data_IF_619609828917
#
_entry.id   IF_619609828917
#
_cell.length_a   1.000
_cell.length_b   1.000
_cell.length_c   1.000
_cell.angle_alpha   90.00
_cell.angle_beta   90.00
_cell.angle_gamma   90.00
#
_symmetry.space_group_name_H-M   'P 1'
#
loop_
_entity.id
_entity.type
_entity.pdbx_description
1 polymer ?
#
# COMPACT_ATOMS: atom_id res chain seq x y z
N UNK A 1 19.09 16.14 3.98
CA UNK A 1 17.85 16.17 4.78
C UNK A 1 18.22 14.39 5.28
N UNK A 2 17.82 14.36 6.71
CA UNK A 2 18.02 13.01 6.85
C UNK A 2 17.00 11.67 6.54
N UNK A 3 17.44 10.77 6.87
CA UNK A 3 15.97 9.54 6.25
C UNK A 3 14.35 10.20 6.72
N UNK A 4 14.16 10.58 8.36
CA UNK A 4 13.12 10.76 8.87
C UNK A 4 12.35 11.98 8.18
N UNK A 5 13.11 12.93 8.23
CA UNK A 5 12.66 14.23 7.33
C UNK A 5 12.28 13.66 5.57
N UNK A 6 12.92 12.92 5.01
CA UNK A 6 12.43 12.53 3.97
C UNK A 6 10.91 11.82 4.09
N UNK A 7 10.58 11.03 5.21
CA UNK A 7 9.53 10.03 4.96
C UNK A 7 8.39 10.96 5.55
N UNK A 8 8.27 12.09 6.41
CA UNK A 8 7.90 12.23 7.34
C UNK A 8 7.68 13.43 6.25
N UNK A 9 7.80 14.09 5.43
CA UNK A 9 7.67 15.03 3.56
C UNK A 9 6.84 14.06 3.23
N UNK A 10 6.92 13.39 2.78
CA UNK A 10 6.29 12.43 1.88
C UNK A 10 4.84 11.62 2.25
N UNK A 11 5.08 11.27 3.02
CA UNK A 11 3.87 10.61 4.15
C UNK A 11 3.06 11.41 5.19
N UNK A 12 3.45 12.39 5.71
CA UNK A 12 3.02 13.01 6.31
C UNK A 12 3.53 12.47 8.15
N UNK A 13 3.74 11.51 8.06
CA UNK A 13 4.53 10.91 9.72
C UNK A 13 5.57 10.21 9.60
N UNK A 14 6.02 9.88 10.64
CA UNK A 14 7.32 9.27 11.14
C UNK A 14 6.97 8.05 11.43
N UNK A 15 5.56 7.09 11.45
CA UNK A 15 5.48 6.38 11.91
C UNK A 15 5.30 4.83 10.53
N UNK A 16 5.62 5.87 9.23
CA UNK A 16 6.27 4.70 8.32
C UNK A 16 7.76 4.44 8.39
N UNK A 17 8.46 5.13 9.04
CA UNK A 17 9.78 4.64 8.92
C UNK A 17 9.97 4.15 10.55
N UNK A 18 9.40 4.29 11.39
CA UNK A 18 9.11 3.13 12.23
C UNK A 18 8.98 2.00 11.97
N UNK A 19 7.74 1.86 11.69
CA UNK A 19 6.96 0.27 10.88
C UNK A 19 8.27 -0.37 9.74
N UNK A 20 8.83 0.43 8.96
CA UNK A 20 10.40 -0.17 8.08
C UNK A 20 11.31 -0.48 8.84
N UNK A 21 11.46 0.32 9.90
CA UNK A 21 12.90 -0.37 11.18
C UNK A 21 12.21 -1.76 11.27
N UNK A 22 11.29 -1.48 11.75
CA UNK A 22 10.72 -2.96 12.71
C UNK A 22 10.62 -4.49 11.52
N UNK A 23 9.83 -3.92 10.93
CA UNK A 23 9.93 -5.01 9.18
C UNK A 23 11.25 -5.58 8.80
N UNK A 24 12.26 -4.86 8.74
CA UNK A 24 13.69 -5.13 8.59
C UNK A 24 14.15 -5.90 9.37
N UNK A 25 13.70 -6.56 10.96
CA UNK A 25 14.35 -7.02 12.26
C UNK A 25 13.68 -8.89 11.59
N UNK A 26 12.78 -8.24 10.47
CA UNK A 26 12.23 -9.76 10.05
C UNK A 26 12.92 -10.38 9.28
N UNK A 27 13.44 -9.77 8.76
CA UNK A 27 14.15 -9.93 6.39
C UNK A 27 15.60 -11.42 7.31
N UNK A 28 15.81 -11.93 8.27
CA UNK A 28 16.32 -12.89 8.56
C UNK A 28 15.71 -13.63 8.89
N UNK A 29 14.40 -13.77 9.38
CA UNK A 29 13.51 -14.67 9.28
C UNK A 29 13.04 -15.18 8.39
N UNK A 30 12.63 -14.12 7.48
CA UNK A 30 11.71 -14.47 6.07
C UNK A 30 12.88 -14.85 5.15
N UNK A 31 13.75 -14.97 4.99
CA UNK A 31 15.19 -15.31 4.61
C UNK A 31 15.09 -17.13 5.35
N UNK A 32 15.16 -17.46 6.28
CA UNK A 32 15.12 -18.85 6.36
C UNK A 32 14.18 -20.09 5.80
N UNK A 33 12.72 -18.74 6.41
CA UNK A 33 11.67 -19.49 6.10
C UNK A 33 11.76 -19.63 4.38
N UNK A 34 12.35 -18.98 3.52
CA UNK A 34 12.76 -19.05 2.26
C UNK A 34 13.59 -20.25 1.68
N UNK A 35 14.34 -20.62 2.51
CA UNK A 35 15.47 -21.23 2.31
C UNK A 35 15.03 -22.85 1.68
N UNK A 36 15.17 -23.26 0.64
CA UNK A 36 14.77 -24.68 -0.51
C UNK A 36 15.40 -25.62 -0.08
N UNK A 37 14.85 -26.84 0.29
CA UNK A 37 15.47 -28.05 0.15
C UNK A 37 16.03 -28.25 -1.19
N UNK A 38 17.36 -28.96 -1.11
CA UNK A 38 17.58 -29.82 -2.53
C UNK A 38 16.90 -30.17 -3.38
N UNK A 39 15.87 -31.18 -3.11
CA UNK A 39 15.13 -31.46 -4.27
C UNK A 39 14.01 -30.49 -4.53
N UNK A 40 13.17 -29.26 -4.09
CA UNK A 40 12.93 -28.53 -3.67
C UNK A 40 13.56 -27.37 -5.04
N UNK A 41 15.00 -27.15 -4.79
CA UNK A 41 15.46 -26.16 -5.74
C UNK A 41 15.84 -26.55 -7.07
N UNK A 42 15.41 -28.02 -7.24
CA UNK A 42 16.09 -29.19 -8.15
C UNK A 42 14.70 -28.93 -8.99
N UNK A 43 13.40 -29.11 -8.33
CA UNK A 43 12.45 -28.98 -9.13
C UNK A 43 11.52 -27.48 -9.53
N UNK A 44 12.47 -26.19 -8.66
CA UNK A 44 12.19 -24.95 -9.08
C UNK A 44 12.77 -24.99 -10.67
N UNK A 45 14.17 -24.82 -10.64
CA UNK A 45 14.88 -25.06 -11.81
C UNK A 45 14.29 -25.71 -12.75
N UNK A 46 13.83 -26.92 -12.74
CA UNK A 46 13.10 -27.78 -13.63
C UNK A 46 11.99 -27.18 -14.71
N UNK A 47 10.69 -26.31 -13.21
CA UNK A 47 10.03 -24.92 -13.55
C UNK A 47 10.36 -23.93 -13.92
N UNK A 48 11.63 -23.53 -13.83
CA UNK A 48 11.77 -21.95 -14.47
C UNK A 48 12.28 -22.51 -15.96
N UNK A 49 13.02 -23.54 -16.39
CA UNK A 49 13.30 -23.98 -17.72
C UNK A 49 12.28 -23.88 -18.39
N UNK A 50 10.64 -24.41 -17.75
CA UNK A 50 9.95 -24.31 -19.11
C UNK A 50 9.28 -23.05 -19.43
N UNK A 51 9.12 -22.05 -18.38
CA UNK A 51 8.89 -20.66 -18.51
C UNK A 51 9.32 -19.98 -19.99
N UNK A 52 8.73 -19.50 -20.68
CA UNK A 52 9.16 -18.55 -22.04
C UNK A 52 9.62 -17.09 -21.48
N UNK A 53 10.66 -16.85 -22.16
CA UNK A 53 10.81 -15.05 -21.75
C UNK A 53 10.36 -14.55 -22.58
N UNK A 54 9.12 -13.58 -22.10
CA UNK A 54 8.71 -12.41 -21.96
C UNK A 54 9.71 -11.25 -22.51
N UNK A 55 9.91 -11.13 -24.30
CA UNK A 55 10.35 -9.71 -24.08
C UNK A 55 9.92 -8.47 -24.07
N UNK A 56 10.19 -8.10 -22.97
CA UNK A 56 9.40 -6.49 -23.25
C UNK A 56 9.93 -5.68 -24.46
N UNK A 57 8.95 -5.46 -25.36
CA UNK A 57 9.44 -4.52 -26.13
C UNK A 57 9.38 -2.79 -25.99
N UNK A 58 8.16 -2.62 -25.37
CA UNK A 58 8.29 -1.17 -24.94
C UNK A 58 8.66 -1.33 -23.09
N UNK A 59 9.85 -0.23 -22.61
CA UNK A 59 9.76 0.07 -21.13
C UNK A 59 9.46 1.33 -21.18
N UNK A 60 8.27 1.70 -19.78
CA UNK A 60 8.44 3.02 -19.80
C UNK A 60 9.57 3.60 -19.17
N UNK A 61 10.00 4.49 -19.54
CA UNK A 61 11.41 5.10 -18.74
C UNK A 61 10.55 5.25 -16.92
N UNK A 62 9.27 5.79 -17.08
CA UNK A 62 8.55 5.83 -15.76
C UNK A 62 8.61 4.47 -14.76
N UNK A 63 8.55 3.30 -15.76
CA UNK A 63 8.81 1.68 -15.02
C UNK A 63 7.01 1.87 -15.55
N UNK A 64 6.82 0.14 -16.14
CA UNK A 64 5.51 -0.47 -16.13
C UNK A 64 4.50 -1.24 -15.71
N UNK A 65 5.20 -1.08 -14.40
CA UNK A 65 4.14 -1.21 -13.17
C UNK A 65 4.22 -0.53 -12.37
N UNK A 66 3.13 -0.91 -11.24
CA UNK A 66 3.04 0.19 -9.76
C UNK A 66 4.31 0.24 -9.23
N UNK A 67 5.17 -1.15 -8.76
CA UNK A 67 6.03 -1.61 -8.15
C UNK A 67 7.54 -0.61 -8.64
N UNK A 68 8.06 -0.90 -10.31
CA UNK A 68 8.72 -0.51 -10.82
C UNK A 68 8.80 1.42 -10.50
N UNK A 69 7.24 1.71 -11.33
CA UNK A 69 6.73 2.97 -10.45
C UNK A 69 7.57 3.31 -9.39
N UNK A 70 7.36 3.11 -8.31
CA UNK A 70 7.63 3.19 -6.80
C UNK A 70 9.12 3.10 -6.78
N UNK A 71 10.22 1.83 -7.14
CA UNK A 71 11.08 1.74 -7.12
C UNK A 71 12.03 2.54 -7.95
N UNK A 72 11.46 3.23 -8.96
CA UNK A 72 12.57 4.44 -9.52
C UNK A 72 12.22 5.83 -8.97
N UNK A 73 11.20 5.81 -8.10
CA UNK A 73 10.53 6.90 -7.25
C UNK A 73 11.25 6.65 -5.73
N UNK A 74 11.84 5.85 -5.53
CA UNK A 74 12.65 5.62 -4.41
C UNK A 74 11.77 5.72 -3.15
N UNK A 75 10.29 5.13 -3.25
CA UNK A 75 9.55 5.48 -2.27
C UNK A 75 9.30 3.53 -2.00
N UNK A 76 9.66 2.55 -2.88
CA UNK A 76 9.25 1.12 -2.66
C UNK A 76 9.68 0.75 -1.69
N UNK A 77 10.87 1.08 -0.76
CA UNK A 77 11.46 0.56 0.62
C UNK A 77 10.54 1.15 2.04
N UNK A 78 10.05 1.90 1.55
CA UNK A 78 8.75 2.27 2.81
C UNK A 78 7.23 1.67 2.94
N UNK A 79 7.18 1.30 1.64
CA UNK A 79 5.55 0.71 1.33
C UNK A 79 5.78 -0.96 1.44
N UNK A 80 4.76 -0.84 2.06
CA UNK A 80 3.95 -2.78 1.97
C UNK A 80 3.86 -3.01 0.90
N UNK A 81 4.26 -4.37 0.36
CA UNK A 81 4.11 -4.62 -0.80
C UNK A 81 4.36 -3.73 -2.17
N UNK A 82 5.21 -2.69 -1.77
CA UNK A 82 5.64 -1.51 -3.03
C UNK A 82 4.40 -0.12 -2.89
N UNK A 83 3.45 -0.64 -2.53
CA UNK A 83 2.07 0.38 -2.62
C UNK A 83 1.58 0.45 -1.54
N UNK A 84 1.51 -0.14 -0.58
CA UNK A 84 1.04 0.21 0.62
C UNK A 84 1.45 0.62 1.70
N UNK A 85 0.33 2.00 2.16
CA UNK A 85 1.09 2.94 3.62
C UNK A 85 0.81 2.14 4.76
N UNK A 86 1.39 1.59 5.72
CA UNK A 86 0.79 0.67 6.66
C UNK A 86 0.22 1.78 7.68
N UNK A 87 -0.62 1.64 8.43
CA UNK A 87 -1.30 2.57 9.50
C UNK A 87 -0.46 2.42 11.10
N UNK A 88 0.06 3.47 11.38
CA UNK A 88 -0.32 3.04 12.76
C UNK A 88 -1.66 3.49 13.54
N UNK A 89 -2.41 2.80 14.30
CA UNK A 89 -3.58 3.26 15.57
C UNK A 89 -2.88 3.72 16.58
N UNK A 90 -3.30 4.43 17.27
CA UNK A 90 -3.33 4.86 18.82
C UNK A 90 -4.48 3.88 19.55
N UNK A 91 -4.84 3.15 20.30
CA UNK A 91 -5.80 3.23 20.96
C UNK A 91 -5.45 3.35 22.10
N UNK A 92 -6.35 4.11 22.79
CA UNK A 92 -6.09 4.33 24.21
C UNK A 92 -7.82 4.15 25.22
N UNK A 93 -7.09 2.96 25.70
CA UNK A 93 -8.41 2.45 26.13
C UNK A 93 -7.72 2.53 28.05
N UNK A 94 -8.56 3.12 28.43
CA UNK A 94 -8.17 3.68 29.77
C UNK A 94 -6.46 4.08 30.05
N UNK A 95 -5.87 4.01 30.70
CA UNK A 95 -4.55 4.16 31.21
C UNK A 95 -3.61 3.88 30.30
N UNK A 96 -3.68 2.52 29.51
CA UNK A 96 -3.17 2.05 28.44
C UNK A 96 -3.29 2.74 27.41
N UNK A 97 -2.01 2.94 26.61
CA UNK A 97 -1.91 3.20 25.11
C UNK A 97 -1.48 2.17 24.39
N UNK A 98 -2.33 1.24 24.00
CA UNK A 98 -1.69 0.21 22.64
C UNK A 98 -2.01 0.88 21.31
N UNK A 99 -0.41 0.65 21.13
CA UNK A 99 -0.58 1.04 19.39
C UNK A 99 -0.90 -0.65 18.85
N UNK A 100 -1.77 -0.36 17.59
CA UNK A 100 -2.12 -1.37 16.60
C UNK A 100 -1.77 -1.34 15.44
N UNK A 101 -0.34 -1.35 14.76
CA UNK A 101 -0.07 -0.84 13.75
C UNK A 101 -0.58 -2.47 13.07
N UNK A 102 -1.04 -2.23 11.86
CA UNK A 102 -1.15 -3.18 10.80
C UNK A 102 -0.13 -4.48 10.57
N UNK A 103 1.32 -3.40 10.92
CA UNK A 103 2.49 -4.38 11.34
C UNK A 103 2.61 -5.35 11.92
N UNK A 104 1.56 -5.50 13.39
CA UNK A 104 1.55 -6.33 14.17
C UNK A 104 0.84 -7.64 13.81
N UNK A 105 0.23 -7.42 12.83
CA UNK A 105 -0.51 -8.47 12.39
C UNK A 105 -0.23 -9.50 11.35
N UNK A 106 1.00 -8.47 10.75
CA UNK A 106 2.12 -9.43 9.97
C UNK A 106 3.45 -9.72 10.57
N UNK A 107 3.65 -9.39 11.23
CA UNK A 107 4.78 -10.03 12.14
C UNK A 107 3.90 -11.06 13.15
N UNK A 108 2.89 -10.96 13.15
CA UNK A 108 2.37 -12.61 13.72
C UNK A 108 1.80 -13.44 12.69
N UNK A 109 0.87 -12.94 11.79
CA UNK A 109 1.34 -14.29 10.49
C UNK A 109 2.58 -14.69 10.40
N UNK A 110 3.65 -14.15 10.31
CA UNK A 110 5.02 -14.56 9.79
C UNK A 110 5.49 -15.28 11.06
N UNK A 111 5.10 -14.92 12.37
CA UNK A 111 5.79 -15.67 13.06
C UNK A 111 4.88 -17.44 13.35
N UNK A 112 3.49 -17.27 13.04
CA UNK A 112 2.47 -18.29 12.85
C UNK A 112 3.39 -18.94 12.47
N UNK A 113 3.46 -18.94 10.60
CA UNK A 113 4.14 -19.46 9.69
C UNK A 113 5.85 -20.39 9.84
N UNK A 114 6.08 -19.10 11.05
CA UNK A 114 7.78 -20.16 11.26
C UNK A 114 7.30 -20.82 12.30
N UNK A 115 6.15 -21.30 13.13
CA UNK A 115 5.90 -22.12 14.44
C UNK A 115 5.61 -23.27 13.54
N UNK A 116 5.45 -23.32 12.07
CA UNK A 116 4.81 -24.69 11.56
C UNK A 116 2.97 -24.43 11.12
N UNK A 117 2.53 -23.21 11.44
CA UNK A 117 1.42 -22.85 11.26
C UNK A 117 1.14 -23.14 10.02
N UNK A 118 0.00 -23.44 9.45
CA UNK A 118 -0.26 -22.62 7.51
C UNK A 118 -0.22 -21.12 7.62
N UNK A 119 -0.07 -20.71 6.60
CA UNK A 119 -0.26 -19.39 6.40
C UNK A 119 -1.84 -18.88 6.33
N UNK A 120 -2.39 -17.81 6.70
CA UNK A 120 -3.36 -17.30 6.40
C UNK A 120 -4.14 -17.14 5.25
N UNK A 121 -5.48 -17.71 4.54
CA UNK A 121 -5.49 -16.99 3.40
C UNK A 121 -5.47 -15.67 3.35
N UNK A 122 -5.41 -14.92 2.66
CA UNK A 122 -5.26 -13.23 2.02
C UNK A 122 -6.92 -12.95 2.08
N UNK A 123 -7.67 -12.42 2.60
CA UNK A 123 -8.71 -12.12 2.54
C UNK A 123 -9.16 -10.46 2.33
N UNK A 124 -10.02 -9.88 2.25
CA UNK A 124 -10.55 -8.65 1.78
C UNK A 124 -9.89 -8.36 3.59
N UNK A 125 -9.64 -6.58 3.43
CA UNK A 125 -8.79 -5.94 4.50
C UNK A 125 -10.35 -6.24 5.89
N UNK A 126 -9.88 -6.56 7.22
CA UNK A 126 -10.54 -6.61 8.27
C UNK A 126 -9.78 -6.72 9.62
N UNK A 127 -9.31 -5.24 10.30
CA UNK A 127 -8.37 -5.03 11.40
C UNK A 127 -9.30 -5.39 12.25
N UNK A 128 -8.83 -5.53 13.67
CA UNK A 128 -9.54 -5.53 15.14
C UNK A 128 -10.32 -4.41 15.28
N UNK A 129 -10.22 -3.49 14.25
CA UNK A 129 -11.41 -1.90 14.28
C UNK A 129 -12.54 -2.09 13.36
N UNK A 130 -12.70 -3.38 12.58
CA UNK A 130 -13.92 -4.13 11.54
C UNK A 130 -14.92 -3.42 12.39
N UNK A 131 -16.23 -3.12 11.95
CA UNK A 131 -16.03 -2.34 10.75
C UNK A 131 -16.17 -1.13 10.74
N UNK A 132 -15.76 -0.42 12.14
CA UNK A 132 -15.07 1.07 11.65
C UNK A 132 -14.29 1.45 10.76
N UNK A 133 -13.50 0.92 10.08
CA UNK A 133 -12.53 1.04 9.51
C UNK A 133 -13.33 0.86 7.79
N UNK A 134 -14.37 0.73 7.29
CA UNK A 134 -14.77 1.03 6.19
C UNK A 134 -15.34 2.57 6.03
N UNK A 135 -15.38 2.80 4.69
CA UNK A 135 -15.91 4.32 4.04
C UNK A 135 -17.59 3.87 4.34
N UNK A 136 -18.56 4.09 5.59
CA UNK A 136 -19.69 3.86 5.39
C UNK A 136 -20.52 4.40 4.49
N UNK A 137 -20.24 5.76 4.23
CA UNK A 137 -21.17 6.62 3.86
C UNK A 137 -20.42 7.43 2.34
N UNK A 138 -19.56 6.35 1.56
CA UNK A 138 -19.07 6.69 0.43
C UNK A 138 -17.68 7.47 0.95
N UNK A 139 -16.98 7.43 -0.37
CA UNK A 139 -15.72 8.17 0.08
C UNK A 139 -15.35 9.78 -0.01
N UNK A 140 -15.55 10.46 0.38
CA UNK A 140 -14.74 11.54 0.39
C UNK A 140 -13.40 11.75 -0.02
N UNK A 141 -13.71 12.82 -1.75
CA UNK A 141 -12.40 13.10 -1.72
C UNK A 141 -11.90 14.92 -1.73
N UNK A 142 -10.57 14.95 -1.95
CA UNK A 142 -10.73 16.16 -2.72
C UNK A 142 -8.72 16.36 -3.31
N UNK A 143 -8.65 17.50 -4.76
CA UNK A 143 -7.15 17.28 -5.02
C UNK A 143 -6.76 18.25 -4.26
N UNK A 144 -5.23 18.20 -4.20
CA UNK A 144 -4.59 18.92 -3.53
C UNK A 144 -3.95 20.41 -4.31
N UNK A 145 -3.32 21.09 -4.07
CA UNK A 145 -2.98 22.43 -5.28
C UNK A 145 -1.75 21.72 -6.21
N UNK A 146 -1.41 20.97 -6.13
CA UNK A 146 -0.48 20.05 -6.93
C UNK A 146 -1.48 18.95 -8.14
N UNK A 147 -2.50 18.54 -7.85
CA UNK A 147 -2.91 18.00 -8.79
C UNK A 147 -2.72 18.37 -10.06
N UNK A 148 -2.40 17.87 -10.92
CA UNK A 148 -2.44 18.22 -12.28
C UNK A 148 -3.76 17.45 -13.11
N UNK A 149 -3.79 17.98 -13.97
CA UNK A 149 -5.45 18.01 -14.85
C UNK A 149 -4.99 16.87 -15.17
N UNK A 150 -4.11 15.51 -15.84
CA UNK A 150 -3.55 14.69 -15.84
C UNK A 150 -4.26 13.42 -14.92
N UNK A 151 -3.96 13.88 -13.45
CA UNK A 151 -4.17 12.99 -12.65
C UNK A 151 -5.66 13.51 -12.20
N UNK A 152 -5.94 14.46 -12.11
CA UNK A 152 -7.82 15.05 -11.90
C UNK A 152 -8.44 13.93 -12.98
N UNK A 153 -8.22 14.17 -14.22
CA UNK A 153 -9.12 13.10 -14.91
C UNK A 153 -9.14 11.96 -14.75
N UNK A 154 -7.50 11.14 -14.69
CA UNK A 154 -7.57 9.56 -13.90
C UNK A 154 -8.41 8.73 -12.91
N UNK A 155 -8.02 10.05 -11.82
CA UNK A 155 -9.03 9.85 -10.74
C UNK A 155 -9.94 9.65 -11.00
N UNK A 156 -10.96 10.72 -11.11
CA UNK A 156 -12.31 10.58 -11.71
C UNK A 156 -12.61 9.80 -12.40
N UNK A 157 -12.12 8.74 -13.81
CA UNK A 157 -12.31 8.16 -14.14
C UNK A 157 -12.16 6.53 -13.62
N UNK A 158 -11.26 6.26 -12.31
CA UNK A 158 -10.98 5.54 -11.79
C UNK A 158 -12.25 5.34 -10.83
N UNK A 159 -12.58 6.56 -10.23
CA UNK A 159 -13.56 6.39 -9.16
C UNK A 159 -15.01 6.09 -9.98
N UNK A 160 -15.33 6.63 -11.29
CA UNK A 160 -16.36 6.47 -12.14
C UNK A 160 -16.59 4.93 -11.80
N UNK A 161 -15.08 4.36 -12.48
CA UNK A 161 -15.69 2.75 -12.43
C UNK A 161 -15.55 2.21 -11.72
N UNK A 162 -15.24 2.54 -9.71
CA UNK A 162 -15.96 2.09 -9.18
C UNK A 162 -17.99 2.10 -8.55
N UNK A 163 -18.18 3.70 -8.63
CA UNK A 163 -19.19 3.94 -8.64
C UNK A 163 -20.34 3.20 -9.72
N UNK A 164 -19.88 2.63 -11.04
CA UNK A 164 -20.55 2.06 -12.05
C UNK A 164 -20.85 0.59 -11.72
N UNK A 165 -19.79 -0.10 -11.06
CA UNK A 165 -19.72 -1.18 -10.96
C UNK A 165 -19.78 -1.98 -9.39
N UNK A 166 -19.70 -1.11 -8.16
CA UNK A 166 -20.39 -1.23 -7.08
C UNK A 166 -20.93 -0.26 -6.23
N UNK A 167 -21.15 -0.48 -5.09
CA UNK A 167 -22.29 0.41 -4.32
C UNK A 167 -21.68 1.32 -3.59
N UNK A 168 -20.21 1.97 -4.02
CA UNK A 168 -19.29 2.66 -3.74
C UNK A 168 -19.51 3.76 -4.31
N UNK A 169 -19.62 5.44 -3.60
CA UNK A 169 -19.86 6.44 -4.13
C UNK A 169 -18.57 7.22 -4.08
N UNK A 170 -18.15 7.91 -4.53
CA UNK A 170 -16.94 8.97 -4.42
C UNK A 170 -17.91 10.74 -4.14
N UNK A 171 -17.11 11.53 -3.41
CA UNK A 171 -17.80 12.74 -3.38
C UNK A 171 -16.58 13.67 -2.99
N UNK A 172 -16.35 14.83 -4.00
CA UNK A 172 -15.75 15.90 -4.35
C UNK A 172 -15.97 16.82 -2.99
N UNK A 173 -15.15 16.58 -1.86
CA UNK A 173 -15.87 17.09 -0.39
C UNK A 173 -14.38 17.95 0.46
N UNK A 174 -13.67 18.55 0.37
CA UNK A 174 -12.78 19.56 1.00
C UNK A 174 -12.92 19.41 2.65
N UNK A 175 -14.41 19.44 3.09
CA UNK A 175 -14.72 20.17 3.90
C UNK A 175 -15.02 18.96 4.93
N UNK A 176 -15.13 17.40 4.31
CA UNK A 176 -15.85 16.31 5.14
C UNK A 176 -14.45 15.83 6.36
N UNK A 177 -15.02 15.46 7.33
CA UNK A 177 -14.11 15.44 8.96
C UNK A 177 -13.19 13.68 7.98
N UNK A 178 -13.50 12.54 7.05
CA UNK A 178 -13.28 11.56 6.99
C UNK A 178 -12.92 11.76 5.17
N UNK A 179 -11.61 11.77 4.69
CA UNK A 179 -11.88 12.76 3.56
C UNK A 179 -10.39 11.93 2.83
N UNK A 180 -10.19 11.74 1.36
CA UNK A 180 -8.85 11.15 0.72
C UNK A 180 -8.34 12.84 0.66
N UNK A 181 -6.70 13.11 0.33
CA UNK A 181 -6.49 14.11 -0.15
C UNK A 181 -5.77 13.32 -1.47
N UNK A 182 -5.92 13.81 -2.87
CA UNK A 182 -5.34 13.29 -4.06
C UNK A 182 -4.32 14.46 -4.32
N UNK A 183 -3.15 13.88 -4.55
CA UNK A 183 -1.97 14.48 -5.21
C UNK A 183 -1.10 13.96 -5.50
N UNK A 184 0.36 15.39 -6.16
CA UNK A 184 1.04 14.43 -7.16
C UNK A 184 1.67 14.27 -6.15
N UNK A 185 2.79 13.05 -5.67
CA UNK A 185 3.78 12.54 -5.01
C UNK A 185 4.75 11.53 -5.53
N UNK A 186 6.13 11.55 -5.24
CA UNK A 186 6.69 10.52 -5.72
C UNK A 186 5.66 8.64 -5.42
N UNK A 187 5.75 8.59 -6.40
CA UNK A 187 5.27 6.66 -6.89
C UNK A 187 3.63 6.98 -6.61
N UNK A 188 2.89 5.40 -7.03
CA UNK A 188 1.65 5.09 -6.72
C UNK A 188 1.62 4.29 -5.57
N UNK A 189 0.77 5.24 -4.67
CA UNK A 189 0.49 4.49 -3.13
C UNK A 189 -0.59 4.89 -2.17
N UNK A 190 -1.79 4.18 -1.75
CA UNK A 190 -2.40 4.38 -0.93
C UNK A 190 -2.00 3.77 0.15
N UNK A 191 -3.51 4.46 1.59
CA UNK A 191 -3.70 3.61 2.45
C UNK A 191 -5.17 2.17 2.37
N UNK A 192 -4.88 1.21 3.20
CA UNK A 192 -5.76 0.56 3.27
C UNK A 192 -7.07 0.84 3.85
N UNK A 193 -8.13 1.42 3.46
CA UNK A 193 -9.49 1.19 4.49
C UNK A 193 -9.42 2.73 4.83
N UNK A 194 -10.22 2.62 6.06
CA UNK A 194 -10.39 4.08 6.42
C UNK A 194 -9.94 4.55 7.57
N UNK A 195 -8.81 5.23 7.72
CA UNK A 195 -8.11 6.01 9.10
C UNK A 195 -8.87 6.89 9.82
N UNK A 196 -10.04 7.45 9.29
CA UNK A 196 -10.34 8.66 9.80
C UNK A 196 -9.23 9.84 9.91
N UNK A 197 -10.32 10.96 9.90
CA UNK A 197 -9.57 12.44 9.20
C UNK A 197 -9.13 12.34 7.85
N UNK A 198 -8.11 13.29 7.06
CA UNK A 198 -7.24 13.36 6.32
C UNK A 198 -6.42 11.88 5.96
N UNK A 199 -6.56 11.52 5.03
CA UNK A 199 -5.58 10.01 4.82
C UNK A 199 -5.20 10.93 3.29
N UNK A 200 -3.88 10.77 3.01
CA UNK A 200 -3.10 10.71 1.62
C UNK A 200 -3.09 9.81 0.48
N UNK A 201 -3.36 9.62 -0.32
CA UNK A 201 -3.52 9.29 -1.87
C UNK A 201 -2.77 9.57 -3.23
N UNK A 202 -1.68 9.14 -3.05
CA UNK A 202 -0.27 9.51 -4.29
C UNK A 202 -0.83 8.97 -5.37
N UNK A 203 -0.80 9.85 -6.35
CA UNK A 203 -1.08 9.58 -7.87
C UNK A 203 0.00 10.41 -8.73
N UNK A 204 1.59 9.77 -8.23
CA UNK A 204 2.94 10.54 -8.77
C UNK A 204 3.21 10.51 -10.58
N UNK A 205 3.92 10.63 -10.87
CA UNK A 205 5.11 10.31 -12.43
C UNK A 205 4.75 8.76 -12.69
N UNK A 206 4.21 8.35 -13.56
CA UNK A 206 4.15 7.48 -14.19
C UNK A 206 2.96 6.42 -13.68
N UNK A 207 1.74 6.98 -12.90
CA UNK A 207 0.80 7.05 -11.95
C UNK A 207 -0.67 6.88 -13.33
N UNK A 208 -0.52 7.94 -14.36
CA UNK A 208 -1.47 7.89 -15.29
C UNK A 208 -2.21 7.27 -16.19
N UNK A 209 -2.33 6.52 -15.29
CA UNK A 209 -3.47 5.25 -15.83
C UNK A 209 -4.40 5.33 -15.57
N UNK A 210 -5.70 5.03 -15.51
CA UNK A 210 -7.25 4.99 -15.34
C UNK A 210 -6.48 3.13 -14.71
N UNK A 211 -6.30 2.14 -14.76
CA UNK A 211 -6.83 1.34 -14.27
C UNK A 211 -5.75 0.95 -12.60
N UNK A 212 -4.44 1.65 -12.83
CA UNK A 212 -3.55 2.49 -11.37
C UNK A 212 -4.31 3.55 -10.90
N UNK A 213 -4.83 4.51 -10.86
CA UNK A 213 -6.22 5.10 -10.15
C UNK A 213 -7.25 4.49 -9.70
N UNK A 214 -7.23 3.00 -10.11
CA UNK A 214 -8.56 2.30 -9.66
C UNK A 214 -7.70 1.21 -8.58
N UNK A 215 -7.23 0.94 -8.81
CA UNK A 215 -5.97 -0.15 -8.26
C UNK A 215 -6.47 0.96 -6.67
N UNK A 216 -5.61 2.40 -6.94
CA UNK A 216 -5.07 2.83 -5.37
C UNK A 216 -6.11 3.28 -4.81
N UNK A 217 -7.71 3.06 -5.44
CA UNK A 217 -8.80 3.88 -4.67
C UNK A 217 -9.88 2.06 -4.31
#
# INVERSE_FOLDING_TARGET
MNKFEKVKKIFGSVSVAKIRERLSKLKDKIKKMLELTPKMLASLKEKLAKLRPIKRVQVHEEGDTIEEINQISGVDGYLFQSDIVLTEYVCSSGSSIEKIEQANEIEKDIDDVISGNPRRRRQAFKDRRYPGTLWENGVNYYFDYNANEKLRSVFKKGANAWQTNTCINFKEDSQATDKIRVFYENGCWSFVGRRGGKQDLSLGKGCDAVATATHEL
#
